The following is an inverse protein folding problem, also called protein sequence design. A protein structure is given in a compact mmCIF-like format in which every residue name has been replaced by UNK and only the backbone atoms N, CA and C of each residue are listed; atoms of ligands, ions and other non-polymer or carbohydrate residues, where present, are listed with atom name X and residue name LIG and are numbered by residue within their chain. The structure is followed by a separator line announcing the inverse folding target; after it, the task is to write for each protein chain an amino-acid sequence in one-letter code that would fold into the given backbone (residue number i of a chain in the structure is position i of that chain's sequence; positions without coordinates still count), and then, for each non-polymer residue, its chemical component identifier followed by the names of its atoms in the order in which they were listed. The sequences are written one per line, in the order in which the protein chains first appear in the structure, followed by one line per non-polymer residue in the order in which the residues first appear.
data_IF_706479126676
#
_entry.id   IF_706479126676
#
_cell.length_a   1.000
_cell.length_b   1.000
_cell.length_c   1.000
_cell.angle_alpha   90.00
_cell.angle_beta   90.00
_cell.angle_gamma   90.00
#
_symmetry.space_group_name_H-M   'P 1'
#
loop_
_entity.id
_entity.type
_entity.pdbx_description
1 polymer ?
#
# COMPACT_ATOMS: atom_id res chain seq x y z
N UNK A 1 13.72 -29.26 9.06
CA UNK A 1 14.78 -29.64 9.67
C UNK A 1 15.59 -28.68 10.30
N UNK A 2 14.30 -27.82 10.61
CA UNK A 2 15.30 -26.77 11.50
C UNK A 2 14.65 -26.58 12.84
N UNK A 3 15.12 -26.44 14.06
CA UNK A 3 13.76 -26.67 15.56
C UNK A 3 13.54 -24.98 16.03
N UNK A 4 13.91 -24.77 15.60
CA UNK A 4 14.38 -23.03 16.28
C UNK A 4 12.67 -22.27 15.82
N UNK A 5 12.48 -22.45 14.07
CA UNK A 5 11.97 -21.41 13.12
C UNK A 5 9.76 -21.99 14.25
N UNK A 6 9.00 -20.92 14.63
CA UNK A 6 8.13 -20.47 15.15
C UNK A 6 6.72 -20.54 14.22
N UNK A 7 7.19 -20.43 12.80
CA UNK A 7 6.45 -20.42 11.49
C UNK A 7 7.17 -20.96 10.32
N UNK A 8 6.16 -21.96 9.46
CA UNK A 8 6.88 -21.99 8.01
C UNK A 8 7.87 -20.92 7.39
N UNK A 9 9.10 -21.64 6.96
CA UNK A 9 9.88 -20.52 6.22
C UNK A 9 8.77 -20.17 4.59
N UNK A 10 9.08 -19.32 5.03
CA UNK A 10 8.27 -18.61 3.31
C UNK A 10 9.18 -18.82 1.72
N UNK A 11 8.54 -19.00 0.57
CA UNK A 11 9.22 -19.60 -0.09
C UNK A 11 9.98 -17.66 -0.95
N UNK A 12 11.53 -17.89 -0.79
CA UNK A 12 11.92 -16.62 -1.52
C UNK A 12 12.60 -15.54 -0.12
N UNK A 13 12.24 -15.97 1.22
CA UNK A 13 12.49 -15.82 2.38
C UNK A 13 13.88 -16.24 2.54
N UNK A 14 15.01 -15.19 2.42
CA UNK A 14 16.32 -15.19 3.06
C UNK A 14 16.77 -14.31 3.56
N UNK A 15 15.75 -13.56 4.04
CA UNK A 15 16.13 -12.01 5.22
C UNK A 15 16.43 -12.76 6.66
N UNK A 16 17.41 -13.35 6.82
CA UNK A 16 17.72 -13.94 8.18
C UNK A 16 18.78 -14.16 8.03
N UNK A 17 19.42 -14.35 9.99
CA UNK A 17 20.54 -14.96 9.52
C UNK A 17 20.43 -16.63 10.14
N UNK A 18 20.48 -17.82 9.64
CA UNK A 18 20.65 -19.22 11.04
C UNK A 18 22.36 -19.40 10.98
N UNK A 19 22.57 -20.61 11.99
CA UNK A 19 23.29 -21.17 12.30
C UNK A 19 23.25 -22.47 13.16
N UNK A 20 23.41 -23.58 12.09
CA UNK A 20 23.06 -24.96 12.73
C UNK A 20 23.71 -25.32 13.84
N UNK A 21 23.31 -26.00 15.16
CA UNK A 21 23.65 -26.90 16.17
C UNK A 21 25.27 -27.29 16.14
N UNK A 22 26.11 -28.08 14.97
CA UNK A 22 26.70 -28.43 14.39
C UNK A 22 28.07 -27.06 14.72
N UNK A 23 27.77 -26.10 13.82
CA UNK A 23 28.89 -25.16 13.65
C UNK A 23 28.39 -24.47 14.50
N UNK A 24 27.85 -24.13 15.50
CA UNK A 24 27.71 -23.41 17.08
C UNK A 24 28.34 -24.28 18.22
N UNK A 25 28.47 -25.69 17.77
CA UNK A 25 28.62 -26.45 19.02
C UNK A 25 27.51 -26.14 19.54
N UNK A 26 26.43 -26.31 19.96
CA UNK A 26 25.33 -26.15 20.40
C UNK A 26 23.78 -25.61 20.44
N UNK A 27 22.69 -24.87 20.64
CA UNK A 27 21.36 -24.76 20.19
C UNK A 27 21.34 -23.76 18.90
N UNK A 28 20.61 -24.72 17.95
CA UNK A 28 20.71 -23.49 16.50
C UNK A 28 20.24 -21.79 17.19
N UNK A 29 20.80 -21.13 15.91
CA UNK A 29 20.82 -19.34 15.82
C UNK A 29 19.98 -19.41 15.23
N UNK A 30 18.91 -18.60 15.23
CA UNK A 30 17.77 -17.93 13.97
C UNK A 30 18.23 -17.07 14.82
N UNK A 31 18.11 -15.38 13.84
CA UNK A 31 17.52 -14.27 13.60
C UNK A 31 17.08 -13.81 12.90
N UNK A 32 16.28 -13.03 12.65
CA UNK A 32 15.10 -12.10 12.09
C UNK A 32 16.04 -10.98 11.45
N UNK A 33 16.15 -10.70 10.05
CA UNK A 33 16.69 -9.53 9.89
C UNK A 33 15.45 -8.44 9.53
N UNK A 34 15.96 -7.10 9.88
CA UNK A 34 14.35 -6.25 9.62
C UNK A 34 14.27 -6.42 8.61
N UNK A 35 12.93 -6.24 7.59
CA UNK A 35 12.29 -6.31 6.55
C UNK A 35 11.94 -4.53 6.48
N UNK A 36 12.42 -3.92 5.30
CA UNK A 36 11.41 -3.20 4.68
C UNK A 36 10.59 -3.63 4.26
N UNK A 37 9.31 -2.60 4.49
CA UNK A 37 7.88 -2.89 3.73
C UNK A 37 7.65 -3.12 2.46
N UNK A 38 8.18 -2.94 1.74
CA UNK A 38 8.75 -3.08 0.04
C UNK A 38 8.79 -4.69 0.17
N UNK A 39 10.12 -5.16 0.57
CA UNK A 39 10.20 -6.36 0.74
C UNK A 39 9.11 -7.17 1.35
N UNK A 40 8.83 -7.32 2.45
CA UNK A 40 7.83 -7.75 3.13
C UNK A 40 6.28 -7.72 1.98
N UNK A 41 5.91 -6.83 1.41
CA UNK A 41 4.84 -6.83 0.62
C UNK A 41 5.25 -7.55 -1.00
N UNK A 42 5.82 -7.42 -0.82
CA UNK A 42 6.80 -8.29 -2.19
C UNK A 42 6.82 -9.89 -1.74
N UNK A 43 7.34 -10.57 -0.99
CA UNK A 43 7.45 -11.23 -0.17
C UNK A 43 6.30 -12.07 -0.59
N UNK A 44 5.22 -11.73 0.51
CA UNK A 44 3.35 -11.99 0.97
C UNK A 44 3.24 -12.12 -0.50
N UNK A 45 3.31 -11.63 -1.66
CA UNK A 45 2.50 -11.36 -2.75
C UNK A 45 3.16 -12.43 -3.33
N UNK A 46 4.56 -12.83 -3.15
CA UNK A 46 4.96 -14.15 -4.17
C UNK A 46 4.76 -15.30 -3.23
N UNK A 47 4.35 -15.67 -2.22
CA UNK A 47 3.73 -16.64 -1.32
C UNK A 47 2.10 -17.12 -1.86
N UNK A 48 1.51 -15.46 -1.76
CA UNK A 48 0.01 -15.89 -2.16
C UNK A 48 0.05 -16.51 -4.03
N UNK A 49 0.91 -15.68 -4.72
CA UNK A 49 1.15 -16.50 -6.57
C UNK A 49 1.40 -17.92 -6.05
N UNK A 50 2.31 -18.22 -5.37
CA UNK A 50 3.02 -19.54 -4.74
C UNK A 50 1.58 -20.62 -4.37
N UNK A 51 0.92 -19.86 -3.46
CA UNK A 51 0.47 -20.70 -3.00
C UNK A 51 -1.69 -21.09 -3.74
N UNK A 52 -1.50 -20.12 -5.00
CA UNK A 52 -2.65 -19.78 -5.76
C UNK A 52 -2.65 -19.77 -7.08
N UNK A 53 -1.87 -20.43 -7.80
CA UNK A 53 -1.39 -20.54 -9.26
C UNK A 53 -1.99 -20.10 -10.22
N UNK A 54 -3.90 -20.24 -9.97
CA UNK A 54 -4.59 -20.34 -10.73
C UNK A 54 -5.08 -18.34 -10.91
N UNK A 55 -4.42 -18.18 -9.57
CA UNK A 55 -5.03 -16.54 -9.11
C UNK A 55 -4.31 -15.67 -9.40
N UNK A 56 -4.34 -14.91 -10.38
CA UNK A 56 -3.32 -13.72 -10.64
C UNK A 56 -3.08 -12.41 -10.05
N UNK A 57 -4.62 -12.02 -9.65
CA UNK A 57 -4.46 -10.77 -8.74
C UNK A 57 -4.91 -11.06 -7.09
N UNK A 58 -4.70 -10.12 -6.53
CA UNK A 58 -4.96 -10.64 -4.75
C UNK A 58 -5.29 -9.30 -4.02
N UNK A 59 -6.38 -8.86 -3.87
CA UNK A 59 -6.67 -8.16 -2.73
C UNK A 59 -6.15 -7.50 -1.79
N UNK A 60 -5.43 -6.32 -1.54
CA UNK A 60 -4.51 -5.87 -0.77
C UNK A 60 -5.13 -5.86 0.45
N UNK A 61 -6.21 -5.56 1.02
CA UNK A 61 -6.94 -5.55 2.32
C UNK A 61 -7.20 -6.88 3.01
N UNK A 62 -7.49 -7.94 1.79
CA UNK A 62 -8.15 -8.55 2.56
C UNK A 62 -7.77 -10.09 2.01
N UNK A 63 -6.59 -9.72 1.45
CA UNK A 63 -5.56 -11.05 0.76
C UNK A 63 -3.83 -10.26 1.85
N UNK A 64 -3.53 -9.58 0.90
CA UNK A 64 -1.94 -9.36 1.30
C UNK A 64 -2.13 -9.03 2.63
N UNK A 65 -3.04 -7.96 3.37
CA UNK A 65 -2.72 -7.26 4.76
C UNK A 65 -3.41 -8.40 5.70
N UNK A 66 -4.10 -9.01 4.95
CA UNK A 66 -4.41 -10.84 6.40
C UNK A 66 -3.39 -11.74 6.19
N UNK A 67 -2.56 -11.94 5.29
CA UNK A 67 -1.91 -12.45 5.13
C UNK A 67 0.01 -12.12 6.13
N UNK A 68 0.00 -10.63 5.84
CA UNK A 68 0.96 -9.80 6.90
C UNK A 68 0.73 -9.89 8.91
N UNK A 69 -0.85 -9.87 8.36
CA UNK A 69 -1.17 -10.34 10.41
C UNK A 69 -1.41 -11.46 10.29
N UNK A 70 -0.85 -12.53 10.31
CA UNK A 70 -1.24 -13.83 10.50
C UNK A 70 0.77 -14.25 10.72
N UNK A 71 1.23 -13.37 9.70
CA UNK A 71 2.67 -13.65 9.86
C UNK A 71 3.47 -12.44 10.99
N UNK A 72 2.62 -11.70 11.41
CA UNK A 72 3.12 -10.23 12.04
C UNK A 72 4.44 -10.65 12.99
N UNK A 73 4.30 -11.90 14.00
CA UNK A 73 5.54 -12.02 15.19
C UNK A 73 6.56 -12.59 14.19
N UNK A 74 6.68 -13.31 12.97
CA UNK A 74 7.48 -14.07 12.51
C UNK A 74 8.54 -12.78 11.98
N UNK A 75 7.83 -12.67 10.59
CA UNK A 75 8.39 -11.59 9.74
C UNK A 75 8.93 -10.24 10.24
N UNK A 76 7.99 -9.58 11.44
CA UNK A 76 8.22 -7.99 11.95
C UNK A 76 8.14 -8.28 13.42
N UNK A 77 9.20 -9.18 14.30
CA UNK A 77 9.04 -9.06 15.29
C UNK A 77 9.27 -8.01 16.51
N UNK A 78 10.62 -7.28 15.89
CA UNK A 78 10.30 -5.49 16.35
C UNK A 78 9.94 -4.88 16.14
N UNK A 79 8.47 -4.43 15.55
CA UNK A 79 7.73 -3.47 14.94
C UNK A 79 5.78 -3.75 15.67
N UNK A 80 5.56 -2.86 16.02
CA UNK A 80 4.33 -2.56 16.93
C UNK A 80 3.09 -2.28 15.87
N UNK A 81 2.18 -3.38 15.96
CA UNK A 81 1.07 -2.93 14.89
C UNK A 81 0.28 -1.62 15.23
N UNK A 82 0.57 -0.69 14.53
CA UNK A 82 -0.08 0.55 14.49
C UNK A 82 -1.19 0.49 13.96
N UNK A 83 -2.42 1.22 14.04
CA UNK A 83 -3.84 1.35 13.72
C UNK A 83 -3.80 1.42 11.75
N UNK A 84 -2.69 2.18 11.80
CA UNK A 84 -2.68 2.65 10.15
C UNK A 84 -1.56 2.06 9.69
N UNK A 85 -0.82 0.79 9.89
CA UNK A 85 -0.09 -0.17 9.77
C UNK A 85 -0.12 -0.23 7.59
N UNK A 86 -1.51 -0.84 7.40
CA UNK A 86 -2.06 -1.14 6.47
C UNK A 86 -1.84 0.33 5.40
N UNK A 87 -2.02 1.28 5.93
CA UNK A 87 -1.76 2.71 4.72
C UNK A 87 0.00 2.30 4.18
N UNK A 88 0.57 1.69 5.53
CA UNK A 88 2.25 1.95 4.74
C UNK A 88 1.76 0.73 3.56
N UNK A 89 1.15 -0.38 3.34
CA UNK A 89 1.08 -1.65 2.47
C UNK A 89 0.35 -0.74 1.04
N UNK A 90 -0.52 -0.03 1.19
CA UNK A 90 -1.35 0.57 0.29
C UNK A 90 -0.10 1.73 -0.83
N UNK A 91 0.51 2.31 0.28
CA UNK A 91 1.50 3.42 -0.33
C UNK A 91 2.74 2.50 -1.17
N UNK A 92 3.31 1.37 -0.75
CA UNK A 92 4.16 0.86 -1.05
C UNK A 92 3.86 -0.06 -2.38
N UNK A 93 2.73 -0.09 -2.30
CA UNK A 93 1.76 -0.44 -3.46
C UNK A 93 1.78 -0.07 -4.95
N UNK A 94 1.55 1.49 -4.38
CA UNK A 94 1.57 2.23 -5.31
C UNK A 94 2.43 2.98 -6.27
N UNK A 95 3.55 3.42 -5.15
CA UNK A 95 4.54 3.95 -5.16
C UNK A 95 5.47 2.58 -5.61
N UNK A 96 5.86 1.99 -5.52
CA UNK A 96 6.59 0.82 -6.11
C UNK A 96 6.02 -0.02 -7.68
N UNK A 97 5.82 1.30 -8.52
CA UNK A 97 5.08 0.50 -9.82
C UNK A 97 5.97 -0.65 -10.62
N UNK A 98 7.28 -0.87 -10.12
CA UNK A 98 7.94 -1.51 -11.27
C UNK A 98 8.33 -3.11 -10.42
N UNK A 99 7.59 -3.31 -9.29
CA UNK A 99 7.12 -4.48 -8.99
C UNK A 99 6.14 -5.11 -9.21
N UNK A 100 5.37 -3.93 -8.73
CA UNK A 100 4.01 -4.24 -8.38
C UNK A 100 3.26 -3.48 -9.90
N UNK A 101 1.78 -4.75 -10.03
CA UNK A 101 1.23 -4.00 -11.39
C UNK A 101 -0.46 -3.91 -10.47
N UNK A 102 -0.94 -3.22 -10.95
CA UNK A 102 -2.23 -2.39 -10.26
C UNK A 102 -3.42 -3.37 -11.57
N UNK A 103 -3.95 -4.19 -10.97
CA UNK A 103 -5.16 -5.12 -11.22
C UNK A 103 -6.34 -4.07 -11.81
N UNK A 104 -6.40 -2.79 -11.37
CA UNK A 104 -7.39 -2.08 -12.11
C UNK A 104 -8.41 -2.26 -13.47
N UNK A 105 -7.41 -2.14 -14.20
CA UNK A 105 -7.88 -2.31 -15.51
C UNK A 105 -8.22 -4.09 -15.94
N UNK A 106 -7.79 -4.76 -15.67
CA UNK A 106 -8.33 -6.17 -15.68
C UNK A 106 -9.54 -6.41 -14.90
N UNK A 107 -9.53 -6.10 -13.34
CA UNK A 107 -10.40 -6.46 -12.65
C UNK A 107 -11.60 -5.83 -12.76
N UNK A 108 -11.85 -4.25 -13.21
CA UNK A 108 -12.45 -3.08 -12.94
C UNK A 108 -12.53 -2.89 -12.07
N UNK A 109 -12.06 -2.99 -10.97
CA UNK A 109 -12.07 -2.57 -9.46
C UNK A 109 -10.76 -2.15 -8.91
N UNK A 110 -10.64 -0.59 -8.22
CA UNK A 110 -9.49 -0.53 -7.54
C UNK A 110 -9.13 -1.50 -6.34
N UNK A 111 -7.90 -1.57 -5.98
CA UNK A 111 -7.56 -2.54 -4.94
C UNK A 111 -7.06 -4.19 -4.92
N UNK A 112 -6.44 -4.37 -6.57
CA UNK A 112 -6.24 -5.97 -6.85
C UNK A 112 -4.92 -5.51 -7.62
N UNK A 113 -3.73 -6.12 -6.87
CA UNK A 113 -2.47 -6.41 -7.30
C UNK A 113 -1.71 -7.29 -7.50
N UNK A 114 -0.66 -7.54 -8.38
CA UNK A 114 0.05 -8.83 -8.28
C UNK A 114 1.38 -8.20 -8.35
N UNK A 115 2.20 -8.96 -8.76
CA UNK A 115 4.16 -9.15 -8.94
C UNK A 115 3.58 -8.93 -10.42
N UNK A 116 4.84 -7.63 -11.38
CA UNK A 116 4.97 -7.92 -12.57
C UNK A 116 5.91 -9.29 -13.05
N UNK A 117 6.54 -9.66 -11.97
CA UNK A 117 7.24 -11.18 -12.41
C UNK A 117 7.58 -11.83 -11.36
N UNK A 118 7.00 -13.07 -11.32
CA UNK A 118 6.80 -13.98 -10.54
C UNK A 118 8.14 -14.53 -9.88
N UNK A 119 8.97 -13.32 -9.50
CA UNK A 119 10.46 -14.03 -8.70
C UNK A 119 10.47 -13.38 -7.10
N UNK A 120 11.11 -14.03 -6.34
CA UNK A 120 11.35 -14.43 -5.04
C UNK A 120 12.15 -12.41 -4.71
N UNK A 121 12.14 -12.06 -3.72
CA UNK A 121 12.23 -10.90 -3.35
C UNK A 121 13.98 -11.00 -2.90
N UNK A 122 14.68 -10.23 -4.27
CA UNK A 122 16.27 -10.25 -4.00
C UNK A 122 16.64 -9.25 -3.14
N UNK A 123 17.61 -9.91 -2.21
CA UNK A 123 18.30 -9.09 -1.46
C UNK A 123 19.24 -7.62 -1.77
N UNK A 124 19.60 -8.28 -3.15
CA UNK A 124 20.69 -7.22 -3.38
C UNK A 124 20.00 -6.51 -4.77
N UNK A 125 18.53 -7.03 -4.74
CA UNK A 125 18.45 -6.20 -6.56
C UNK A 125 17.95 -5.01 -6.77
N UNK A 126 19.33 -4.22 -7.16
CA UNK A 126 19.19 -2.50 -7.81
C UNK A 126 17.90 -2.84 -9.11
N UNK A 127 16.72 -2.72 -9.01
CA UNK A 127 16.19 -3.11 -9.68
C UNK A 127 16.22 -2.08 -10.84
N UNK A 128 16.64 -2.70 -11.81
CA UNK A 128 16.35 -1.67 -13.05
C UNK A 128 15.28 -1.93 -13.63
N UNK A 129 14.44 -0.62 -13.80
CA UNK A 129 13.22 -0.27 -14.99
C UNK A 129 13.03 -1.33 -15.95
N UNK A 130 12.67 -2.29 -15.86
CA UNK A 130 12.43 -3.12 -17.54
C UNK A 130 11.35 -2.38 -18.38
N UNK A 131 11.59 -1.27 -19.02
CA UNK A 131 10.13 -0.91 -19.79
C UNK A 131 10.00 -1.88 -20.37
N UNK A 132 8.50 -2.88 -20.32
CA UNK A 132 7.61 -3.78 -21.12
C UNK A 132 7.36 -2.67 -21.14
N UNK A 133 6.88 -2.65 -22.53
CA UNK A 133 5.67 -2.14 -23.85
C UNK A 133 4.63 -3.24 -23.41
N UNK A 134 3.59 -3.03 -22.93
CA UNK A 134 2.19 -3.29 -22.74
C UNK A 134 2.06 -3.61 -24.39
N UNK A 135 1.36 -4.46 -24.85
CA UNK A 135 0.89 -5.36 -26.06
C UNK A 135 -0.54 -4.87 -26.18
N UNK A 136 -0.18 -3.55 -26.67
CA UNK A 136 -1.99 -3.48 -27.22
C UNK A 136 -2.15 -4.22 -28.17
N UNK A 137 -3.30 -4.69 -27.97
CA UNK A 137 -4.41 -5.43 -28.95
C UNK A 137 -5.34 -4.65 -29.53
N UNK A 138 -5.30 -3.89 -30.86
CA UNK A 138 -5.55 -2.92 -31.76
C UNK A 138 -6.97 -3.09 -31.56
N UNK A 139 -7.92 -1.91 -31.29
CA UNK A 139 -8.89 -1.86 -31.87
C UNK A 139 -9.51 -0.47 -32.21
N UNK A 140 -9.48 -0.31 -33.56
CA UNK A 140 -9.30 0.74 -34.85
C UNK A 140 -10.33 1.80 -33.94
N UNK A 141 -9.67 3.35 -33.63
CA UNK A 141 -10.11 4.32 -33.44
C UNK A 141 -10.77 4.86 -35.05
N UNK A 142 -11.69 5.23 -34.87
CA UNK A 142 -12.49 6.19 -36.86
C UNK A 142 -12.70 7.29 -35.94
N UNK A 143 -11.39 8.39 -36.08
CA UNK A 143 -11.54 10.03 -36.02
C UNK A 143 -12.38 10.52 -37.60
N UNK A 144 -13.49 10.87 -37.00
CA UNK A 144 -14.45 12.03 -37.76
C UNK A 144 -14.00 13.23 -37.65
N UNK A 145 -12.98 13.39 -38.39
CA UNK A 145 -12.93 14.92 -38.79
C UNK A 145 -13.92 15.83 -39.76
N UNK A 146 -14.44 17.07 -38.80
CA UNK A 146 -15.21 18.13 -39.95
C UNK A 146 -14.73 19.68 -39.37
N UNK A 147 -14.46 19.97 -40.74
CA UNK A 147 -14.05 21.37 -40.61
C UNK A 147 -14.53 22.93 -40.00
N UNK A 148 -14.34 23.59 -40.19
CA UNK A 148 -14.32 25.12 -40.14
C UNK A 148 -15.06 25.99 -40.91
N UNK A 149 -16.13 27.05 -40.65
CA UNK A 149 -16.12 27.66 -41.04
C UNK A 149 -16.53 28.87 -40.29
N UNK A 150 -15.99 29.91 -40.58
CA UNK A 150 -15.41 31.78 -40.47
C UNK A 150 -16.18 32.11 -40.52
N UNK A 151 -16.74 32.96 -39.87
CA UNK A 151 -17.73 34.47 -40.07
C UNK A 151 -17.14 35.61 -38.93
N UNK A 152 -16.84 36.74 -39.56
CA UNK A 152 -16.31 37.97 -39.13
C UNK A 152 -16.82 38.81 -37.84
N UNK A 153 -15.93 39.39 -36.89
CA UNK A 153 -15.50 40.70 -36.34
C UNK A 153 -16.56 41.69 -36.20
N UNK A 154 -17.00 42.24 -34.77
CA UNK A 154 -16.83 43.57 -34.26
C UNK A 154 -16.51 43.73 -33.07
N UNK A 155 -15.70 44.81 -32.89
CA UNK A 155 -15.08 45.34 -32.00
C UNK A 155 -15.83 46.00 -30.85
N UNK A 156 -15.61 46.32 -29.53
CA UNK A 156 -16.02 46.91 -28.77
C UNK A 156 -15.59 46.51 -27.00
N UNK A 157 -15.05 46.72 -25.89
CA UNK A 157 -14.81 47.12 -24.85
C UNK A 157 -15.64 48.44 -24.11
N UNK A 158 -16.28 48.35 -23.24
CA UNK A 158 -15.87 48.50 -21.92
C UNK A 158 -16.76 47.79 -20.70
N UNK A 159 -15.80 47.70 -19.25
CA UNK A 159 -16.49 47.78 -18.16
C UNK A 159 -17.99 47.27 -17.51
N UNK A 160 -18.06 46.57 -16.30
CA UNK A 160 -18.75 46.17 -15.34
C UNK A 160 -19.84 46.75 -15.32
N UNK A 161 -20.33 45.45 -15.01
CA UNK A 161 -21.90 45.63 -13.11
C UNK A 161 -21.98 44.38 -12.58
N UNK A 162 -22.51 44.16 -11.60
CA UNK A 162 -23.07 43.28 -10.94
C UNK A 162 -24.48 43.27 -11.14
N UNK A 163 -24.85 41.78 -11.49
CA UNK A 163 -26.58 41.49 -10.46
C UNK A 163 -26.20 39.81 -10.18
N UNK A 164 -26.26 39.76 -9.04
CA UNK A 164 -27.44 39.00 -8.31
C UNK A 164 -28.90 38.58 -8.62
N UNK A 165 -29.48 37.75 -7.95
CA UNK A 165 -30.88 36.79 -8.48
C UNK A 165 -30.18 35.11 -8.71
N UNK A 166 -30.91 34.15 -7.98
CA UNK A 166 -31.68 33.99 -6.98
C UNK A 166 -31.55 32.14 -6.85
N UNK A 167 -31.31 31.49 -5.72
CA UNK A 167 -31.78 31.16 -4.57
C UNK A 167 -33.06 29.77 -5.08
N UNK A 168 -33.06 28.91 -5.09
CA UNK A 168 -33.94 27.91 -4.29
C UNK A 168 -33.23 26.61 -4.14
N UNK A 169 -33.16 26.63 -2.85
CA UNK A 169 -33.86 25.76 -1.68
C UNK A 169 -34.35 24.32 -1.96
N UNK A 170 -33.73 23.12 -1.35
CA UNK A 170 -34.24 22.39 -1.10
C UNK A 170 -33.35 21.76 -0.17
N UNK A 171 -33.52 21.63 1.50
CA UNK A 171 -32.74 20.71 2.45
C UNK A 171 -32.50 19.58 2.69
N UNK A 172 -31.71 18.75 2.94
CA UNK A 172 -31.71 17.30 3.57
C UNK A 172 -30.61 17.19 4.51
N UNK A 173 -31.10 17.61 5.70
CA UNK A 173 -30.24 16.87 7.09
C UNK A 173 -29.59 15.87 7.03
N UNK A 174 -28.25 16.08 7.87
CA UNK A 174 -27.72 14.35 8.02
C UNK A 174 -26.69 15.26 9.50
N UNK A 175 -27.04 15.22 10.50
CA UNK A 175 -26.16 15.76 11.89
C UNK A 175 -25.03 14.83 12.12
N UNK A 176 -23.97 15.75 12.13
CA UNK A 176 -22.46 15.87 12.58
C UNK A 176 -22.25 15.88 13.82
N UNK A 177 -22.36 15.14 14.82
CA UNK A 177 -21.89 15.18 16.36
C UNK A 177 -20.45 15.36 16.81
N UNK A 178 -19.63 16.21 16.52
CA UNK A 178 -18.65 16.25 17.50
C UNK A 178 -18.55 15.96 18.82
N UNK A 179 -17.03 15.22 19.18
CA UNK A 179 -17.37 15.04 20.72
C UNK A 179 -16.17 15.86 21.35
N UNK A 180 -16.21 16.61 22.47
CA UNK A 180 -15.46 17.68 23.44
C UNK A 180 -14.10 16.84 23.62
N UNK A 181 -13.19 17.73 24.00
CA UNK A 181 -11.78 17.67 24.21
C UNK A 181 -11.56 17.54 26.20
N UNK A 182 -11.09 16.93 26.49
CA UNK A 182 -11.06 16.64 27.73
C UNK A 182 -9.70 17.27 28.29
N UNK A 183 -9.82 18.56 28.76
CA UNK A 183 -9.02 19.49 30.01
C UNK A 183 -8.15 18.73 30.72
N UNK A 184 -6.99 19.21 30.98
CA UNK A 184 -5.85 18.65 32.21
C UNK A 184 -5.99 19.49 33.28
N UNK A 185 -6.26 19.33 34.27
CA UNK A 185 -5.82 19.12 35.85
C UNK A 185 -4.89 18.88 36.18
N UNK A 186 -3.60 19.84 36.64
CA UNK A 186 -2.54 19.04 37.91
C UNK A 186 -2.95 19.07 38.57
N UNK A 187 -2.50 18.63 39.99
CA UNK A 187 -1.68 18.94 41.25
C UNK A 187 -0.88 19.38 42.06
N UNK A 188 -0.76 20.32 42.77
CA UNK A 188 0.82 20.69 42.80
C UNK A 188 -0.05 20.29 44.70
N UNK A 189 1.35 19.82 45.50
CA UNK A 189 1.57 19.90 47.14
C UNK A 189 1.83 18.73 47.34
N UNK A 190 3.14 18.29 48.33
CA UNK A 190 4.32 19.08 49.12
C UNK A 190 4.81 18.07 50.04
N UNK A 191 6.32 17.91 49.63
CA UNK A 191 6.73 17.48 50.32
C UNK A 191 6.94 18.14 52.16
N UNK A 192 6.80 17.38 53.00
CA UNK A 192 7.21 17.05 54.37
C UNK A 192 8.33 16.31 54.91
N UNK A 193 9.72 16.85 55.62
CA UNK A 193 10.76 16.05 56.05
C UNK A 193 10.59 15.83 57.12
N UNK A 194 10.60 14.71 57.89
CA UNK A 194 10.86 14.79 59.33
C UNK A 194 12.91 15.39 59.76
N UNK A 195 12.68 15.45 61.52
CA UNK A 195 13.82 15.14 61.92
C UNK A 195 13.22 13.89 62.54
#
# INVERSE_FOLDING_TARGET
CVSCLTKPLLKGDEFFKFECSVCRQGPEFFERAALSWVILVHLVLYNLMDSHPEQQYFRWKEEICKFIYEYWSYLLPDKEQSPTWNNTVASVLSVQNHIFLSGVETKGASGWWTLIEKAPPDRNRKLKPKNKAVPKSGVARQSTSKSKEKRARAKGSPSRKKTRFDETSSDDDFHTSAKPRPQSTAPTTRIKVEP
#
